data_IF_276090872748
#
_entry.id   IF_276090872748
#
_cell.length_a   1.000
_cell.length_b   1.000
_cell.length_c   1.000
_cell.angle_alpha   90.00
_cell.angle_beta   90.00
_cell.angle_gamma   90.00
#
_symmetry.space_group_name_H-M   'P 1'
#
loop_
_entity.id
_entity.type
_entity.pdbx_description
1 polymer ?
#
# COMPACT_ATOMS: atom_id res chain seq x y z
N UNK A 1 6.11 -17.55 16.94
CA UNK A 1 6.14 -17.01 16.21
C UNK A 1 4.97 -15.68 16.53
N UNK A 2 4.31 -15.00 16.49
CA UNK A 2 3.00 -14.21 16.55
C UNK A 2 3.17 -13.15 15.44
N UNK A 3 1.76 -12.67 14.94
CA UNK A 3 1.38 -11.90 14.35
C UNK A 3 2.08 -10.59 15.19
N UNK A 4 1.76 -10.55 16.39
CA UNK A 4 1.91 -8.88 17.08
C UNK A 4 3.67 -9.64 17.27
N UNK A 5 4.54 -10.32 16.66
CA UNK A 5 5.55 -10.47 17.45
C UNK A 5 6.37 -9.69 16.02
N UNK A 6 5.87 -10.18 15.10
CA UNK A 6 5.78 -9.62 13.51
C UNK A 6 5.71 -7.81 13.36
N UNK A 7 4.62 -7.84 13.76
CA UNK A 7 4.58 -6.18 13.58
C UNK A 7 5.00 -5.57 14.74
N UNK A 8 5.60 -5.93 15.75
CA UNK A 8 6.46 -5.16 16.36
C UNK A 8 8.03 -5.07 16.07
N UNK A 9 8.48 -6.19 15.55
CA UNK A 9 9.69 -6.47 14.45
C UNK A 9 9.62 -5.46 13.56
N UNK A 10 8.67 -5.59 12.53
CA UNK A 10 9.01 -4.59 11.46
C UNK A 10 8.14 -3.12 11.45
N UNK A 11 7.81 -2.72 12.86
CA UNK A 11 7.68 -1.54 13.34
C UNK A 11 9.11 -0.72 13.32
N UNK A 12 10.10 -1.38 13.72
CA UNK A 12 11.45 -0.57 14.01
C UNK A 12 11.82 -0.28 12.63
N UNK A 13 11.88 -0.70 11.62
CA UNK A 13 11.93 -0.17 10.39
C UNK A 13 11.18 0.66 9.49
N UNK A 14 10.11 1.02 10.68
CA UNK A 14 9.06 1.88 10.07
C UNK A 14 7.49 1.18 9.14
N UNK A 15 7.68 0.08 9.02
CA UNK A 15 6.49 -0.55 8.22
C UNK A 15 5.46 -1.37 9.42
N UNK A 16 4.47 -1.49 9.02
CA UNK A 16 2.95 -2.14 9.64
C UNK A 16 2.72 -3.33 8.82
N UNK A 17 2.17 -4.08 9.68
CA UNK A 17 1.65 -5.30 9.04
C UNK A 17 -0.02 -4.59 8.23
N UNK A 18 0.00 -4.70 7.20
CA UNK A 18 -1.50 -4.60 6.61
C UNK A 18 -2.35 -5.45 6.67
N UNK A 19 -2.16 -6.65 6.55
CA UNK A 19 -3.29 -8.09 6.40
C UNK A 19 -2.21 -9.13 6.13
N UNK A 20 -3.25 -10.29 7.12
CA UNK A 20 -2.26 -11.90 6.38
C UNK A 20 -2.91 -12.86 5.86
N UNK A 21 -2.93 -13.72 5.78
CA UNK A 21 -3.75 -14.49 5.21
C UNK A 21 -3.17 -16.15 5.23
N UNK A 22 -3.72 -17.26 5.07
CA UNK A 22 -3.07 -18.54 4.74
C UNK A 22 -2.96 -18.82 3.54
N UNK A 23 -1.84 -19.28 2.91
CA UNK A 23 -1.42 -19.92 1.99
C UNK A 23 -2.19 -21.18 1.70
N UNK A 24 -2.30 -21.40 0.13
CA UNK A 24 -3.05 -22.16 -0.08
C UNK A 24 -2.33 -22.88 -1.50
N UNK A 25 -3.03 -24.53 -1.43
CA UNK A 25 -1.75 -24.92 -2.74
C UNK A 25 -1.85 -24.73 -4.17
N UNK A 26 -2.78 -23.46 -4.13
CA UNK A 26 -2.71 -22.78 -5.46
C UNK A 26 -2.11 -21.50 -5.67
N UNK A 27 -1.80 -21.67 -4.45
CA UNK A 27 -0.74 -19.89 -4.30
C UNK A 27 0.84 -20.24 -4.75
N UNK A 28 0.89 -21.80 -4.88
CA UNK A 28 2.60 -21.99 -5.25
C UNK A 28 3.98 -21.67 -3.79
N UNK A 29 3.51 -21.02 -2.72
CA UNK A 29 4.27 -20.89 -1.87
C UNK A 29 4.57 -21.56 -0.89
N UNK A 30 3.92 -22.72 -0.80
CA UNK A 30 3.83 -24.26 0.40
C UNK A 30 2.62 -23.64 1.29
N UNK A 31 2.52 -24.23 2.51
CA UNK A 31 1.44 -23.81 3.62
C UNK A 31 2.27 -23.63 4.77
N UNK A 32 1.71 -22.09 4.99
CA UNK A 32 2.10 -21.47 5.68
C UNK A 32 1.06 -20.13 5.82
N UNK A 33 1.86 -19.16 6.32
CA UNK A 33 1.06 -17.72 6.16
C UNK A 33 1.66 -16.50 5.20
N UNK A 34 1.44 -16.02 4.66
CA UNK A 34 1.51 -14.45 4.35
C UNK A 34 1.10 -13.34 4.75
N UNK A 35 2.29 -12.52 5.44
CA UNK A 35 1.88 -11.40 5.98
C UNK A 35 2.47 -10.11 5.02
N UNK A 36 1.35 -9.50 4.69
CA UNK A 36 1.48 -7.76 3.71
C UNK A 36 1.97 -7.04 4.86
N UNK A 37 3.22 -6.25 3.92
CA UNK A 37 3.99 -5.58 4.86
C UNK A 37 3.17 -3.75 4.10
N UNK A 38 3.27 -2.79 4.62
CA UNK A 38 2.99 -1.59 4.22
C UNK A 38 4.10 -0.41 4.95
N UNK A 39 3.84 0.86 4.56
CA UNK A 39 4.50 1.89 5.51
C UNK A 39 3.69 2.24 6.47
N UNK A 40 4.56 1.93 7.72
CA UNK A 40 3.58 2.32 9.26
C UNK A 40 3.72 4.17 9.25
N UNK A 41 2.38 4.68 9.20
CA UNK A 41 2.73 6.73 9.43
C UNK A 41 2.95 6.66 10.79
N UNK A 42 3.11 7.66 11.40
CA UNK A 42 3.99 9.01 10.80
C UNK A 42 5.32 8.90 10.53
N UNK A 43 5.98 8.03 10.83
CA UNK A 43 7.44 7.61 10.95
C UNK A 43 8.18 7.30 9.95
N UNK A 44 7.45 6.51 8.90
CA UNK A 44 7.54 6.36 7.60
C UNK A 44 8.43 7.13 6.79
N UNK A 45 7.62 8.09 6.42
CA UNK A 45 8.33 9.01 5.54
C UNK A 45 9.69 10.22 6.08
N UNK A 46 9.79 10.26 7.53
CA UNK A 46 10.56 10.89 7.83
C UNK A 46 11.95 9.91 7.38
N UNK A 47 11.30 8.49 7.80
CA UNK A 47 12.66 7.76 7.74
C UNK A 47 13.05 6.97 6.62
N UNK A 48 12.20 7.14 5.50
CA UNK A 48 12.96 6.91 4.37
C UNK A 48 13.28 8.15 3.50
N UNK A 49 13.15 9.61 3.85
CA UNK A 49 13.85 10.19 3.65
C UNK A 49 15.57 10.44 4.00
N UNK A 50 15.64 10.29 4.86
CA UNK A 50 17.16 9.93 5.91
C UNK A 50 17.60 8.24 5.28
N UNK A 51 17.05 7.84 4.67
CA UNK A 51 17.94 6.65 4.19
C UNK A 51 18.93 6.89 2.93
N UNK A 52 19.73 6.14 2.49
CA UNK A 52 20.96 6.21 1.72
C UNK A 52 19.97 5.92 0.11
N UNK A 53 19.24 5.43 0.10
CA UNK A 53 18.73 5.15 -1.27
C UNK A 53 17.96 6.50 -1.50
N UNK A 54 17.34 6.94 -0.73
CA UNK A 54 16.86 8.33 -0.95
C UNK A 54 17.59 9.51 -1.15
N UNK A 55 18.64 9.65 -1.04
CA UNK A 55 19.83 10.76 -1.32
C UNK A 55 21.11 10.42 -2.44
N UNK A 56 20.89 9.16 -2.42
CA UNK A 56 22.14 8.47 -3.34
C UNK A 56 22.07 9.19 -5.32
N UNK A 57 20.98 9.52 -5.22
CA UNK A 57 19.95 9.63 -6.31
C UNK A 57 19.93 8.84 -7.50
N UNK A 58 19.84 7.79 -7.25
CA UNK A 58 19.91 6.31 -8.16
C UNK A 58 18.15 6.04 -8.41
N UNK A 59 17.91 5.18 -9.56
CA UNK A 59 16.60 5.08 -9.91
C UNK A 59 16.11 4.01 -8.56
N UNK A 60 14.51 3.72 -8.39
CA UNK A 60 13.75 3.38 -7.63
C UNK A 60 14.04 3.08 -6.05
N UNK A 61 14.27 4.63 -5.58
CA UNK A 61 15.38 4.77 -4.34
C UNK A 61 13.97 4.24 -3.05
N UNK A 62 12.90 4.09 -3.15
CA UNK A 62 11.78 3.44 -2.50
C UNK A 62 11.78 2.05 -2.59
N UNK A 63 12.12 1.36 -3.91
CA UNK A 63 11.98 -0.06 -3.81
C UNK A 63 13.40 -0.67 -3.42
N UNK A 64 14.32 -0.06 -3.32
CA UNK A 64 16.04 -0.77 -2.93
C UNK A 64 15.87 -0.43 -1.40
N UNK A 65 14.88 0.56 -0.67
CA UNK A 65 14.33 0.91 0.87
C UNK A 65 13.90 -0.30 1.15
N UNK A 66 13.18 -0.59 0.22
CA UNK A 66 12.05 -1.74 1.10
C UNK A 66 12.91 -2.97 0.78
N UNK A 67 13.65 -3.47 0.04
CA UNK A 67 14.18 -4.44 -0.20
C UNK A 67 15.45 -5.11 1.07
N UNK A 68 15.56 -3.73 1.40
CA UNK A 68 17.14 -3.93 2.50
C UNK A 68 16.21 -3.82 3.55
N UNK A 69 15.48 -2.99 4.09
CA UNK A 69 14.30 -3.24 5.54
C UNK A 69 13.80 -4.53 5.69
N UNK A 70 12.84 -5.25 4.58
CA UNK A 70 12.10 -6.15 4.60
C UNK A 70 13.05 -7.25 4.31
N UNK A 71 14.06 -7.50 3.50
CA UNK A 71 15.44 -8.94 3.66
C UNK A 71 15.51 -8.64 4.80
N UNK A 72 15.84 -8.01 5.72
CA UNK A 72 16.46 -7.62 6.91
C UNK A 72 15.84 -8.80 7.88
N UNK A 73 14.49 -8.09 8.16
CA UNK A 73 13.28 -8.38 8.74
C UNK A 73 13.23 -9.88 8.29
N UNK A 74 12.57 -10.35 7.64
CA UNK A 74 12.63 -11.89 6.60
C UNK A 74 14.17 -12.81 7.01
N UNK A 75 15.47 -12.38 7.14
CA UNK A 75 16.47 -12.84 7.86
C UNK A 75 16.16 -13.27 9.32
N UNK A 76 15.91 -12.19 9.88
CA UNK A 76 15.64 -12.00 11.60
C UNK A 76 14.27 -13.05 12.01
N UNK A 77 13.23 -13.43 11.13
CA UNK A 77 12.19 -13.76 11.75
C UNK A 77 11.83 -15.65 10.87
N UNK A 78 12.85 -15.81 10.27
CA UNK A 78 12.75 -16.84 9.51
C UNK A 78 12.19 -16.98 8.01
N UNK A 79 11.26 -15.64 7.72
CA UNK A 79 10.56 -15.96 6.60
C UNK A 79 11.39 -15.46 5.69
N UNK A 80 10.56 -15.46 4.08
CA UNK A 80 11.23 -14.94 2.91
C UNK A 80 10.03 -14.18 2.40
N UNK A 81 10.98 -13.11 2.52
CA UNK A 81 10.53 -11.81 1.58
C UNK A 81 9.94 -11.94 -0.10
N UNK A 82 9.10 -11.47 -0.34
CA UNK A 82 8.56 -11.30 -1.92
C UNK A 82 8.00 -9.44 -1.75
N UNK A 83 8.00 -8.98 -3.20
CA UNK A 83 7.87 -7.72 -3.81
C UNK A 83 6.96 -7.52 -4.48
N UNK A 84 5.93 -6.14 -4.27
CA UNK A 84 5.38 -5.78 -5.31
C UNK A 84 5.77 -5.49 -7.06
N UNK A 85 7.23 -5.55 -7.15
CA UNK A 85 8.14 -4.62 -8.28
C UNK A 85 8.93 -6.04 -8.31
N UNK A 86 9.76 -4.99 -9.43
CA UNK A 86 10.54 -6.79 -9.93
C UNK A 86 9.94 -7.91 -10.42
N UNK A 87 10.98 -8.77 -10.58
CA UNK A 87 10.57 -9.98 -10.83
C UNK A 87 10.67 -10.99 -10.11
N UNK A 88 9.80 -12.53 -9.83
CA UNK A 88 8.54 -12.11 -10.88
C UNK A 88 7.78 -11.70 -10.12
N UNK A 89 6.22 -11.24 -11.15
CA UNK A 89 5.77 -10.83 -10.29
C UNK A 89 4.33 -11.23 -9.24
N UNK A 90 3.71 -10.82 -8.37
CA UNK A 90 3.48 -11.51 -7.43
C UNK A 90 2.18 -10.82 -7.04
N UNK A 91 1.06 -11.50 -6.68
CA UNK A 91 -0.22 -11.37 -6.86
C UNK A 91 -0.97 -10.13 -5.55
N UNK A 92 0.03 -9.25 -5.74
CA UNK A 92 -0.45 -8.54 -4.25
C UNK A 92 -2.10 -7.93 -3.84
N UNK A 93 -2.54 -7.27 -4.95
CA UNK A 93 -4.18 -7.35 -4.87
C UNK A 93 -4.79 -8.46 -4.74
N UNK A 94 -4.51 -9.58 -4.87
CA UNK A 94 -5.29 -10.15 -5.02
C UNK A 94 -5.35 -10.85 -3.33
N UNK A 95 -3.62 -10.91 -2.93
CA UNK A 95 -3.43 -11.03 -1.68
C UNK A 95 -3.78 -10.04 -0.26
N UNK A 96 -3.98 -8.95 -1.02
CA UNK A 96 -4.69 -7.88 0.26
C UNK A 96 -6.05 -8.10 0.49
N UNK A 97 -7.23 -8.63 -1.02
CA UNK A 97 -8.51 -9.14 0.01
C UNK A 97 -8.49 -10.24 -0.05
N UNK A 98 -7.79 -11.40 0.24
CA UNK A 98 -7.56 -12.36 1.19
C UNK A 98 -7.19 -12.22 2.18
N UNK A 99 -6.76 -11.21 2.39
CA UNK A 99 -6.24 -10.58 4.11
C UNK A 99 -7.67 -10.25 4.95
N UNK A 100 -8.60 -9.97 3.95
CA UNK A 100 -9.64 -9.83 4.50
C UNK A 100 -10.33 -8.21 5.50
N UNK A 101 -8.79 -7.22 4.90
CA UNK A 101 -8.09 -5.90 5.47
C UNK A 101 -8.86 -4.95 3.70
N UNK A 102 -8.73 -5.33 2.81
CA UNK A 102 -8.61 -4.68 1.64
C UNK A 102 -9.88 -5.09 1.15
N UNK A 103 -10.58 -4.23 0.23
CA UNK A 103 -11.68 -4.55 -0.88
C UNK A 103 -11.53 -3.68 -1.97
N UNK A 104 -12.18 -4.37 -2.99
CA UNK A 104 -12.20 -3.14 -4.40
C UNK A 104 -13.39 -2.03 -3.44
N UNK A 105 -12.78 -1.18 -4.02
CA UNK A 105 -13.14 0.39 -3.65
C UNK A 105 -14.57 0.46 -5.13
N UNK A 106 -15.53 1.69 -4.67
CA UNK A 106 -16.24 2.08 -5.60
C UNK A 106 -15.44 2.62 -7.25
N UNK A 107 -14.08 3.00 -6.92
CA UNK A 107 -13.83 3.59 -8.21
C UNK A 107 -11.63 2.78 -8.45
N UNK A 108 -11.91 1.71 -8.48
CA UNK A 108 -11.25 0.85 -9.38
C UNK A 108 -9.81 0.26 -8.12
N UNK A 109 -9.88 1.55 -7.43
CA UNK A 109 -8.50 1.21 -6.84
C UNK A 109 -8.38 0.13 -5.25
N UNK A 110 -8.00 -0.45 -4.52
CA UNK A 110 -8.27 -0.88 -3.42
C UNK A 110 -8.53 -0.04 -2.17
N UNK A 111 -9.54 -0.07 -1.55
CA UNK A 111 -9.36 0.41 -0.09
C UNK A 111 -9.44 -0.57 1.39
N UNK A 112 -9.12 0.23 2.23
CA UNK A 112 -8.38 -0.61 3.03
C UNK A 112 -9.05 -0.50 4.58
N UNK A 113 -9.21 -0.89 5.18
CA UNK A 113 -10.12 -1.07 7.07
C UNK A 113 -9.54 0.15 7.40
N UNK A 114 -8.22 0.53 7.59
CA UNK A 114 -7.10 1.40 8.13
C UNK A 114 -6.62 2.36 7.30
N UNK A 115 -6.04 2.57 6.09
CA UNK A 115 -5.94 3.23 5.13
C UNK A 115 -6.21 3.66 4.37
N UNK A 116 -7.78 3.74 4.00
CA UNK A 116 -8.40 4.19 3.13
C UNK A 116 -7.78 3.65 1.48
N UNK A 117 -8.15 4.35 0.94
CA UNK A 117 -7.70 4.42 -0.26
C UNK A 117 -6.14 4.52 -0.60
N UNK A 118 -5.63 5.27 0.39
CA UNK A 118 -3.97 5.47 0.33
C UNK A 118 -3.37 3.57 0.91
N UNK A 119 -3.51 2.67 0.52
CA UNK A 119 -3.17 1.42 0.87
C UNK A 119 -2.17 1.43 0.12
N UNK A 120 -0.72 1.19 0.35
CA UNK A 120 0.13 0.88 -0.14
C UNK A 120 1.09 -0.45 0.12
N UNK A 121 1.28 -1.27 -1.02
CA UNK A 121 2.15 -2.57 0.07
C UNK A 121 3.68 -1.92 -0.40
N UNK A 122 4.39 -2.31 0.37
CA UNK A 122 5.77 -2.38 0.06
C UNK A 122 6.64 -4.09 0.28
N UNK A 123 6.06 -4.93 0.58
CA UNK A 123 6.21 -6.26 0.54
C UNK A 123 5.35 -7.27 0.95
N UNK A 124 5.64 -8.59 1.32
CA UNK A 124 5.17 -9.53 2.11
C UNK A 124 6.43 -10.85 2.95
N UNK A 125 5.76 -11.15 3.81
CA UNK A 125 6.70 -12.43 4.39
C UNK A 125 5.80 -13.54 4.42
N UNK A 126 7.22 -14.50 3.72
CA UNK A 126 6.05 -16.23 3.58
C UNK A 126 6.58 -16.60 4.68
N UNK A 127 6.28 -17.19 5.69
CA UNK A 127 6.45 -17.71 7.09
C UNK A 127 5.45 -19.26 6.99
N UNK A 128 6.45 -20.77 7.11
CA UNK A 128 6.49 -21.50 7.46
C UNK A 128 5.18 -21.85 8.23
N UNK A 129 5.22 -21.06 8.80
CA UNK A 129 3.81 -21.34 10.32
C UNK A 129 2.30 -20.95 9.26
N UNK A 130 1.62 -21.13 10.44
CA UNK A 130 0.42 -20.83 10.38
C UNK A 130 -0.23 -20.49 11.86
N UNK A 131 0.00 -19.06 11.71
CA UNK A 131 -0.20 -18.21 12.43
C UNK A 131 -1.34 -17.97 13.09
N UNK A 132 -2.06 -17.61 14.73
CA UNK A 132 -3.13 -17.04 14.70
C UNK A 132 -3.48 -15.83 13.82
N UNK A 133 -4.79 -15.74 13.20
CA UNK A 133 -5.04 -14.86 12.38
C UNK A 133 -6.29 -13.84 13.01
N UNK A 134 -6.56 -12.19 13.19
CA UNK A 134 -7.39 -11.97 13.50
C UNK A 134 -8.86 -12.38 12.54
N UNK A 135 -9.98 -12.11 12.93
CA UNK A 135 -10.64 -12.21 12.03
C UNK A 135 -10.99 -11.37 11.13
N UNK A 136 -11.47 -11.18 10.27
CA UNK A 136 -12.18 -10.10 8.77
C UNK A 136 -12.43 -9.05 9.45
N UNK A 137 -11.97 -7.89 8.84
CA UNK A 137 -12.43 -6.28 9.00
C UNK A 137 -13.64 -6.00 8.28
N UNK A 138 -14.15 -5.05 8.91
CA UNK A 138 -15.38 -5.11 8.29
C UNK A 138 -14.74 -3.87 6.62
N UNK A 139 -15.76 -3.85 5.76
CA UNK A 139 -15.22 -2.86 4.43
C UNK A 139 -16.10 -1.32 4.80
N UNK A 140 -14.91 -0.95 4.91
CA UNK A 140 -15.52 0.83 5.07
C UNK A 140 -16.70 1.01 4.24
N UNK A 141 -16.56 0.80 2.62
CA UNK A 141 -17.32 0.75 1.77
C UNK A 141 -18.86 0.82 2.02
N UNK A 142 -19.11 -0.53 2.95
CA UNK A 142 -20.33 -0.65 3.07
C UNK A 142 -21.50 0.51 4.58
N UNK A 143 -20.50 1.47 5.03
CA UNK A 143 -21.60 1.82 5.64
C UNK A 143 -20.95 3.53 5.26
N UNK A 144 -19.99 3.89 4.10
CA UNK A 144 -20.09 5.13 3.72
C UNK A 144 -21.01 5.41 2.49
N UNK A 145 -22.29 6.17 2.70
CA UNK A 145 -23.31 6.59 1.77
C UNK A 145 -22.59 7.86 1.23
N UNK A 146 -22.00 8.34 1.21
CA UNK A 146 -21.65 9.87 1.03
C UNK A 146 -21.12 9.52 -0.65
N UNK A 147 -20.01 8.74 -0.39
CA UNK A 147 -19.43 7.87 -1.67
C UNK A 147 -18.64 9.45 -1.99
N UNK A 148 -17.66 9.89 -1.22
CA UNK A 148 -17.65 11.12 -2.22
C UNK A 148 -16.18 10.72 -2.87
N UNK A 149 -15.45 10.01 -2.91
CA UNK A 149 -14.69 9.63 -4.12
C UNK A 149 -15.37 8.96 -5.44
N UNK A 150 -16.14 8.95 -5.14
CA UNK A 150 -16.98 9.07 -6.76
C UNK A 150 -16.92 10.20 -7.98
N UNK A 151 -17.03 11.61 -7.25
CA UNK A 151 -16.91 12.63 -7.59
C UNK A 151 -16.12 13.33 -7.67
N UNK A 152 -14.77 13.24 -6.57
CA UNK A 152 -13.47 14.16 -6.01
C UNK A 152 -12.56 13.92 -7.24
N UNK A 153 -12.48 13.25 -8.33
CA UNK A 153 -11.40 13.32 -9.68
C UNK A 153 -12.35 14.52 -10.21
N UNK A 154 -11.44 15.00 -11.02
CA UNK A 154 -12.28 16.82 -11.33
C UNK A 154 -11.69 16.26 -13.09
N UNK A 155 -11.56 15.06 -13.27
CA UNK A 155 -11.28 14.74 -14.68
C UNK A 155 -12.04 13.26 -15.32
N UNK A 156 -12.78 13.36 -13.99
CA UNK A 156 -13.54 11.98 -13.80
C UNK A 156 -12.50 10.72 -14.48
N UNK A 157 -11.31 10.66 -14.30
CA UNK A 157 -10.83 9.57 -14.61
C UNK A 157 -10.54 8.64 -14.11
N UNK A 158 -11.15 8.16 -12.50
CA UNK A 158 -10.62 6.86 -12.34
C UNK A 158 -12.38 6.75 -11.90
N UNK A 159 -12.68 5.23 -12.18
CA UNK A 159 -14.21 5.04 -11.80
C UNK A 159 -14.28 3.52 -11.31
N UNK A 160 -15.56 2.63 -10.99
CA UNK A 160 -15.58 1.54 -10.64
C UNK A 160 -15.02 0.78 -11.75
N UNK A 161 -14.75 1.25 -13.25
CA UNK A 161 -14.80 0.14 -14.35
C UNK A 161 -13.24 0.02 -14.54
N UNK A 162 -12.57 1.70 -14.94
CA UNK A 162 -11.52 2.11 -15.25
C UNK A 162 -10.97 2.96 -14.66
N UNK A 163 -9.53 3.16 -15.27
CA UNK A 163 -8.39 4.47 -14.88
C UNK A 163 -8.20 4.78 -16.13
N UNK A 164 -8.54 6.07 -16.21
CA UNK A 164 -8.34 6.78 -17.53
C UNK A 164 -7.08 7.74 -17.75
N UNK A 165 -5.99 7.00 -17.13
CA UNK A 165 -4.52 7.24 -17.61
C UNK A 165 -4.29 8.68 -18.15
N UNK A 166 -4.48 8.48 -19.94
CA UNK A 166 -4.66 9.74 -20.29
C UNK A 166 -5.03 10.74 -20.23
N UNK A 167 -6.16 10.66 -19.79
CA UNK A 167 -7.28 11.87 -19.25
C UNK A 167 -5.93 12.37 -17.72
N UNK A 168 -5.76 11.31 -17.08
CA UNK A 168 -5.48 11.76 -15.67
C UNK A 168 -3.88 12.53 -16.00
N UNK A 169 -3.07 11.83 -16.44
CA UNK A 169 -1.97 12.99 -16.80
C UNK A 169 -1.93 13.75 -17.95
N UNK A 170 -2.99 14.03 -18.36
CA UNK A 170 -3.22 15.18 -19.27
C UNK A 170 -3.56 16.29 -18.12
N UNK A 171 -4.28 16.41 -17.02
CA UNK A 171 -4.54 16.98 -16.43
C UNK A 171 -3.73 17.36 -15.25
N UNK A 172 -2.64 16.77 -15.16
CA UNK A 172 -1.87 16.82 -14.15
C UNK A 172 -0.69 17.36 -14.75
N UNK A 173 -0.83 18.03 -16.34
CA UNK A 173 0.60 18.76 -16.40
C UNK A 173 -0.45 20.43 -16.57
N UNK A 174 -1.50 19.95 -16.01
CA UNK A 174 -2.37 21.70 -16.08
C UNK A 174 -2.12 22.63 -14.48
N UNK A 175 -2.12 23.77 -15.04
CA UNK A 175 -1.98 24.36 -13.32
C UNK A 175 -2.85 24.29 -12.48
N UNK A 176 -4.48 23.57 -12.78
CA UNK A 176 -5.19 23.02 -11.50
C UNK A 176 -4.66 21.77 -10.98
N UNK A 177 -3.90 20.55 -12.08
CA UNK A 177 -3.72 19.34 -11.74
C UNK A 177 -2.36 19.54 -10.67
N UNK A 178 -1.98 20.91 -10.48
CA UNK A 178 -0.97 20.74 -9.58
C UNK A 178 -0.97 20.49 -8.21
N UNK A 179 -2.36 20.74 -7.74
CA UNK A 179 -3.22 19.97 -6.96
C UNK A 179 -2.72 18.58 -6.49
N UNK A 180 -3.07 18.13 -7.11
CA UNK A 180 -3.09 16.37 -7.10
C UNK A 180 -1.38 16.13 -7.29
N UNK A 181 -0.78 16.90 -7.89
CA UNK A 181 0.68 16.54 -7.93
C UNK A 181 1.01 16.75 -6.30
N UNK A 182 0.90 18.23 -5.66
CA UNK A 182 1.64 18.18 -4.81
C UNK A 182 1.28 17.66 -3.10
N UNK A 183 -0.08 16.92 -3.56
CA UNK A 183 -0.53 16.59 -2.42
C UNK A 183 -1.54 15.30 -2.33
N UNK A 184 -1.35 14.57 -4.01
CA UNK A 184 -1.89 13.22 -4.13
C UNK A 184 -3.51 13.48 -4.88
N UNK A 185 -3.86 12.43 -5.26
CA UNK A 185 -4.95 11.72 -5.54
C UNK A 185 -6.14 12.71 -5.27
N UNK A 186 -6.85 13.36 -6.14
CA UNK A 186 -8.11 14.05 -5.04
C UNK A 186 -9.39 12.63 -5.09
N UNK A 187 -9.40 12.01 -5.26
CA UNK A 187 -10.25 10.91 -5.05
C UNK A 187 -9.83 9.80 -4.03
N UNK A 188 -8.62 9.58 -3.41
CA UNK A 188 -7.52 9.07 -2.45
C UNK A 188 -7.66 10.09 -0.74
N UNK A 189 -7.64 11.15 -1.32
CA UNK A 189 -7.79 11.96 0.09
C UNK A 189 -9.97 12.23 -0.12
N UNK A 190 -10.48 12.02 -1.14
CA UNK A 190 -11.64 12.31 -0.43
C UNK A 190 -12.41 10.90 0.32
N UNK A 191 -11.50 9.72 0.19
CA UNK A 191 -12.31 8.86 1.16
C UNK A 191 -12.05 8.83 2.70
N UNK A 192 -13.14 9.08 3.35
CA UNK A 192 -13.22 9.20 4.70
C UNK A 192 -12.42 8.14 5.57
N UNK A 193 -11.96 6.92 5.68
CA UNK A 193 -10.92 6.42 5.83
C UNK A 193 -9.64 6.93 5.23
N UNK A 194 -9.09 7.15 4.14
CA UNK A 194 -7.94 7.83 4.02
C UNK A 194 -7.52 9.17 4.94
N UNK A 195 -9.03 9.81 4.67
CA UNK A 195 -8.48 11.02 6.35
C UNK A 195 -7.88 10.87 7.38
N UNK A 196 -7.83 9.18 7.65
CA UNK A 196 -7.63 8.93 9.56
C UNK A 196 -6.58 8.64 9.36
N UNK A 197 -6.01 7.92 8.04
CA UNK A 197 -5.01 7.57 7.67
C UNK A 197 -3.90 8.72 7.42
N UNK A 198 -2.67 9.15 7.91
CA UNK A 198 -2.38 10.05 8.29
C UNK A 198 -0.57 10.41 7.06
N UNK A 199 -1.50 10.11 6.29
CA UNK A 199 -0.52 10.26 4.92
C UNK A 199 -0.54 11.72 4.48
N UNK A 200 1.22 12.06 4.78
CA UNK A 200 1.71 13.13 4.65
C UNK A 200 1.61 13.30 2.83
N UNK A 201 1.22 14.86 3.01
CA UNK A 201 1.60 15.50 1.57
C UNK A 201 2.76 15.73 0.45
N UNK A 202 3.85 15.30 1.23
CA UNK A 202 5.33 15.18 0.63
C UNK A 202 5.11 13.82 0.35
N UNK A 203 4.69 12.78 1.08
CA UNK A 203 5.27 11.18 0.68
C UNK A 203 3.55 11.37 -0.93
N UNK A 204 2.75 11.94 -0.69
CA UNK A 204 2.03 12.00 -1.72
C UNK A 204 2.74 12.66 -2.68
N UNK A 205 3.19 13.65 -2.49
CA UNK A 205 3.80 14.36 -3.80
C UNK A 205 5.26 13.19 -4.54
N UNK A 206 5.77 12.74 -3.72
CA UNK A 206 7.02 11.95 -3.94
C UNK A 206 6.14 10.72 -5.12
N UNK A 207 4.65 10.23 -4.16
CA UNK A 207 4.20 8.76 -5.54
C UNK A 207 3.93 9.44 -6.73
N UNK A 208 3.20 10.42 -6.40
CA UNK A 208 2.85 11.28 -7.90
C UNK A 208 3.57 11.20 -8.56
N UNK A 209 5.34 12.45 -8.68
CA UNK A 209 6.08 12.38 -9.48
C UNK A 209 6.37 11.07 -10.03
N UNK A 210 6.36 10.04 -9.49
CA UNK A 210 6.64 8.91 -9.80
C UNK A 210 6.25 8.22 -10.81
N UNK A 211 4.60 8.34 -10.48
CA UNK A 211 3.58 7.75 -11.26
C UNK A 211 3.21 8.77 -12.32
N UNK A 212 3.96 9.99 -12.56
CA UNK A 212 3.24 11.33 -14.25
C UNK A 212 4.67 11.02 -14.45
N UNK A 213 6.31 10.32 -14.69
CA UNK A 213 6.67 9.94 -14.91
C UNK A 213 6.83 8.86 -16.41
#
# INVERSE_FOLDING_TARGET
>A
MTLDQIAARVRQDQLEVLGAFHTTGEDNLGDGTVVLLGPSEDGFWPNFRASPEYNDGDDDPLDRWSERVICKASAELGAEPRFPFGTPHYPFLSWAIRSGRAWPSPVHLLVHDTAGLWVSYRGALILPERLDLPPHANNPCDTCDDKPCLTACPVGALTSQAYDLPACHSYLDTFPGRACMETGCAVRKACPQSQKHHRIEAQSAFHMDAFHT
#
